data_IF_012448341693
#
_entry.id   IF_012448341693
#
_cell.length_a   1.000
_cell.length_b   1.000
_cell.length_c   1.000
_cell.angle_alpha   90.00
_cell.angle_beta   90.00
_cell.angle_gamma   90.00
#
_symmetry.space_group_name_H-M   'P 1'
#
loop_
_entity.id
_entity.type
_entity.pdbx_description
1 polymer ?
#
# COMPACT_ATOMS: atom_id res chain seq x y z
N UNK A 1 -22.15 16.72 16.12
CA UNK A 1 -21.88 16.37 14.34
C UNK A 1 -21.18 15.19 14.55
N UNK A 2 -21.34 14.49 13.28
CA UNK A 2 -20.63 13.01 12.94
C UNK A 2 -19.41 13.73 12.68
N UNK A 3 -17.94 13.03 13.30
CA UNK A 3 -16.32 13.46 13.00
C UNK A 3 -16.79 13.21 11.58
N UNK A 4 -15.80 13.83 10.79
CA UNK A 4 -15.66 13.59 9.14
C UNK A 4 -15.32 12.69 9.01
N UNK A 5 -15.46 11.38 8.30
CA UNK A 5 -14.40 10.61 8.12
C UNK A 5 -13.51 11.11 7.67
N UNK A 6 -12.32 10.83 8.15
CA UNK A 6 -10.68 11.00 7.71
C UNK A 6 -10.01 10.37 7.56
N UNK A 7 -9.83 10.07 6.21
CA UNK A 7 -8.66 8.87 5.80
C UNK A 7 -7.03 9.50 6.81
N UNK A 8 -6.25 9.13 7.36
CA UNK A 8 -5.36 9.10 8.23
C UNK A 8 -3.93 8.51 7.82
N UNK A 9 -4.35 7.59 6.73
CA UNK A 9 -3.32 6.94 6.02
C UNK A 9 -2.19 7.78 4.69
N UNK A 10 -0.60 7.81 5.00
CA UNK A 10 0.03 8.66 4.11
C UNK A 10 1.29 7.62 4.30
N UNK A 11 1.96 8.05 2.96
CA UNK A 11 3.50 7.28 3.01
C UNK A 11 4.48 8.16 3.39
N UNK A 12 5.57 7.60 3.97
CA UNK A 12 6.44 8.43 3.62
C UNK A 12 7.22 9.11 2.86
N UNK A 13 7.78 10.15 2.88
CA UNK A 13 9.17 10.05 1.99
C UNK A 13 9.97 9.86 1.88
N UNK A 14 10.69 9.55 0.32
CA UNK A 14 11.60 8.16 0.10
C UNK A 14 12.90 9.33 -0.31
N UNK A 15 13.87 9.11 0.32
CA UNK A 15 15.24 9.69 0.17
C UNK A 15 16.10 9.10 -0.97
N UNK A 16 16.81 9.53 -1.75
CA UNK A 16 17.43 8.63 -2.68
C UNK A 16 18.59 9.55 -2.82
N UNK A 17 19.89 9.25 -3.46
CA UNK A 17 20.87 10.62 -3.67
C UNK A 17 20.79 11.64 -3.81
N UNK A 18 20.36 12.09 -4.70
CA UNK A 18 20.05 13.31 -5.51
C UNK A 18 19.00 13.59 -5.23
N UNK A 19 17.49 13.09 -5.47
CA UNK A 19 16.28 13.56 -5.37
C UNK A 19 15.41 12.88 -3.96
N UNK A 20 14.74 13.39 -3.51
CA UNK A 20 13.63 13.28 -2.94
C UNK A 20 12.37 12.82 -3.17
N UNK A 21 11.68 11.86 -3.21
CA UNK A 21 10.46 11.50 -3.54
C UNK A 21 9.17 11.60 -3.06
N UNK A 22 8.70 12.48 -2.58
CA UNK A 22 7.34 13.08 -1.70
C UNK A 22 5.88 13.00 -1.95
N UNK A 23 5.31 11.82 -1.19
CA UNK A 23 4.01 11.74 -1.28
C UNK A 23 3.07 13.04 -0.94
N UNK A 24 2.13 13.57 -1.31
CA UNK A 24 0.85 14.35 -1.39
C UNK A 24 -0.52 14.00 -0.52
N UNK A 25 -0.73 15.03 -0.09
CA UNK A 25 -2.19 14.59 0.53
C UNK A 25 -3.56 14.62 -0.53
N UNK A 26 -2.78 15.19 -1.68
CA UNK A 26 -3.66 15.38 -2.68
C UNK A 26 -3.79 15.18 -4.21
N UNK A 27 -3.26 13.19 -3.72
CA UNK A 27 -2.74 12.36 -4.96
C UNK A 27 -1.51 12.69 -5.62
N UNK A 28 -0.77 13.37 -5.80
CA UNK A 28 0.44 13.49 -6.16
C UNK A 28 1.65 13.00 -5.53
N UNK A 29 2.72 12.64 -6.42
CA UNK A 29 4.47 12.65 -5.76
C UNK A 29 4.92 13.83 -6.60
N UNK A 30 5.43 15.05 -5.44
CA UNK A 30 6.57 15.43 -6.08
C UNK A 30 7.77 14.86 -6.32
N UNK A 31 8.80 15.08 -6.93
CA UNK A 31 9.96 14.86 -6.96
C UNK A 31 10.68 16.42 -7.19
N UNK A 32 11.91 16.23 -5.67
CA UNK A 32 12.73 17.61 -5.42
C UNK A 32 14.63 16.91 -5.66
N UNK A 33 14.83 18.24 -6.15
CA UNK A 33 16.08 18.07 -5.69
C UNK A 33 16.64 18.08 -4.45
N UNK A 34 17.39 17.39 -4.02
CA UNK A 34 18.03 16.95 -2.59
C UNK A 34 18.90 18.30 -2.73
N UNK A 35 19.74 19.01 -3.41
CA UNK A 35 20.42 20.39 -3.12
C UNK A 35 19.80 21.27 -3.61
N UNK A 36 18.61 21.99 -4.22
CA UNK A 36 17.91 22.98 -3.80
C UNK A 36 16.87 23.03 -3.23
N UNK A 37 15.90 21.94 -3.40
CA UNK A 37 14.84 21.60 -2.53
C UNK A 37 13.95 21.80 -3.14
N UNK A 38 14.14 22.05 -4.96
CA UNK A 38 13.53 22.68 -6.03
C UNK A 38 12.44 21.37 -6.61
N UNK A 39 11.21 21.79 -6.38
CA UNK A 39 10.87 20.97 -7.35
C UNK A 39 11.22 20.67 -8.94
N UNK A 40 11.44 19.27 -9.09
CA UNK A 40 11.66 18.52 -10.76
C UNK A 40 10.70 18.53 -10.91
N UNK A 41 9.72 17.52 -10.53
CA UNK A 41 8.35 16.96 -11.57
C UNK A 41 7.91 17.10 -10.22
N UNK A 42 6.03 17.22 -11.13
CA UNK A 42 5.03 16.31 -9.97
C UNK A 42 4.25 15.05 -10.86
N UNK A 43 3.69 14.01 -10.57
CA UNK A 43 3.35 12.75 -11.16
C UNK A 43 2.06 12.67 -10.17
N UNK A 44 0.99 12.57 -10.99
CA UNK A 44 -0.35 12.61 -10.58
C UNK A 44 -0.56 11.45 -10.65
N UNK A 45 -0.96 10.79 -9.27
CA UNK A 45 -1.61 9.39 -9.39
C UNK A 45 -2.96 9.48 -9.27
N UNK A 46 -3.43 10.40 -8.70
CA UNK A 46 -5.31 10.13 -9.01
C UNK A 46 -5.25 11.95 -8.36
N UNK A 47 -6.68 12.20 -9.56
CA UNK A 47 -7.45 13.48 -8.87
C UNK A 47 -9.02 13.51 -8.07
N UNK A 48 -9.37 12.35 -7.44
CA UNK A 48 -9.94 12.40 -6.38
C UNK A 48 -10.36 13.57 -5.54
N UNK A 49 -11.48 13.98 -5.38
CA UNK A 49 -11.73 15.48 -5.00
C UNK A 49 -11.78 15.38 -2.82
N UNK A 50 -11.99 13.87 -2.39
CA UNK A 50 -11.86 13.96 -1.17
C UNK A 50 -10.84 12.42 -0.73
N UNK A 51 -9.85 12.58 0.50
CA UNK A 51 -9.06 11.09 0.60
C UNK A 51 -8.15 10.47 -0.35
N UNK A 52 -7.77 11.72 -1.09
CA UNK A 52 -6.68 11.69 -2.04
C UNK A 52 -5.42 11.26 -1.33
N UNK A 53 -5.14 10.99 -0.19
CA UNK A 53 -3.66 10.79 -0.03
C UNK A 53 -2.82 9.76 -0.26
N UNK A 54 -2.04 9.92 -1.03
CA UNK A 54 -1.00 8.78 -1.11
C UNK A 54 -0.54 8.07 -0.25
N UNK A 55 -0.48 6.79 -0.24
CA UNK A 55 -0.99 6.02 1.19
C UNK A 55 -0.33 4.93 1.18
N UNK A 56 0.66 4.63 -0.48
CA UNK A 56 1.95 3.59 -0.17
C UNK A 56 2.98 4.57 -1.24
N UNK A 57 4.44 4.28 -1.01
CA UNK A 57 5.12 4.59 -1.68
C UNK A 57 6.25 4.52 -1.60
N UNK A 58 7.03 3.34 -2.80
CA UNK A 58 8.06 2.93 -2.48
C UNK A 58 8.90 2.48 -4.09
N UNK A 59 10.52 2.56 -4.07
CA UNK A 59 11.04 1.72 -4.98
C UNK A 59 11.23 0.64 -5.07
N UNK A 60 11.51 -0.10 -6.31
CA UNK A 60 12.13 -1.55 -6.56
C UNK A 60 12.89 -1.47 -7.83
N UNK A 61 14.32 -0.92 -7.78
CA UNK A 61 15.16 -1.37 -8.71
C UNK A 61 14.69 0.33 -9.34
N UNK A 62 14.35 0.10 -10.84
CA UNK A 62 14.16 1.50 -11.43
C UNK A 62 12.71 1.73 -11.55
N UNK A 63 12.03 1.09 -10.79
CA UNK A 63 10.34 0.95 -10.83
C UNK A 63 9.85 2.10 -9.19
N UNK A 64 8.75 2.97 -9.53
CA UNK A 64 8.46 3.88 -8.28
C UNK A 64 6.85 3.20 -8.14
N UNK A 65 6.64 2.42 -7.31
CA UNK A 65 5.37 2.11 -6.74
C UNK A 65 4.80 3.21 -5.69
N UNK A 66 3.36 4.16 -6.22
CA UNK A 66 2.68 4.37 -5.51
C UNK A 66 1.46 4.09 -5.46
N UNK A 67 0.61 4.54 -4.60
CA UNK A 67 -0.69 4.69 -4.60
C UNK A 67 -1.30 5.51 -3.23
N UNK A 68 -3.18 6.08 -3.95
CA UNK A 68 -3.89 6.12 -2.96
C UNK A 68 -5.33 5.36 -2.82
N UNK A 69 -6.04 5.86 -1.69
CA UNK A 69 -7.44 4.65 -2.23
C UNK A 69 -7.89 4.18 -2.90
N UNK A 70 -7.74 4.67 -4.33
CA UNK A 70 -8.36 3.87 -5.52
C UNK A 70 -7.49 3.96 -6.73
N UNK A 71 -6.24 4.05 -6.54
CA UNK A 71 -5.64 3.69 -7.89
C UNK A 71 -4.15 3.31 -7.23
N UNK A 72 -3.71 2.41 -7.84
CA UNK A 72 -1.82 2.46 -7.52
C UNK A 72 -1.79 2.53 -9.15
N UNK A 73 0.04 3.03 -9.40
CA UNK A 73 1.07 3.44 -10.50
C UNK A 73 1.84 2.43 -10.14
N UNK A 74 2.58 2.03 -11.23
CA UNK A 74 3.71 2.02 -11.06
C UNK A 74 4.48 2.75 -12.44
N UNK A 75 5.94 3.34 -11.97
CA UNK A 75 6.61 4.71 -12.79
C UNK A 75 7.80 3.87 -13.36
N UNK A 76 8.14 3.63 -14.36
CA UNK A 76 9.62 3.15 -14.62
C UNK A 76 9.80 3.82 -16.33
N UNK A 77 11.13 3.71 -16.03
CA UNK A 77 11.80 4.62 -17.62
C UNK A 77 11.34 4.29 -18.51
N UNK A 78 10.58 3.32 -18.74
CA UNK A 78 9.35 2.99 -20.19
C UNK A 78 8.22 3.53 -20.43
N UNK A 79 7.38 3.45 -19.59
CA UNK A 79 6.29 3.91 -19.50
C UNK A 79 5.83 4.01 -17.85
N UNK A 80 4.58 4.39 -17.79
CA UNK A 80 3.44 4.50 -16.34
C UNK A 80 2.18 4.00 -16.22
N UNK A 81 1.99 2.79 -15.69
CA UNK A 81 1.34 2.02 -15.50
C UNK A 81 0.21 2.33 -14.36
N UNK A 82 -1.15 1.89 -14.72
CA UNK A 82 -1.82 2.23 -13.68
C UNK A 82 -2.91 1.31 -13.64
N UNK A 83 -3.78 1.11 -12.01
CA UNK A 83 -4.88 0.03 -11.94
C UNK A 83 -5.68 0.93 -10.93
N UNK A 84 -6.87 0.64 -11.50
CA UNK A 84 -8.06 1.55 -10.49
C UNK A 84 -7.99 0.31 -9.53
N UNK A 85 -8.23 0.54 -8.29
CA UNK A 85 -8.67 -0.45 -7.18
C UNK A 85 -9.07 0.34 -6.10
N UNK A 86 -10.16 -0.74 -4.78
CA UNK A 86 -10.47 0.23 -3.84
C UNK A 86 -9.43 -0.34 -2.58
N UNK A 87 -8.16 0.67 -2.54
CA UNK A 87 -7.16 0.11 -2.06
C UNK A 87 -7.49 0.58 -0.23
N UNK A 88 -7.10 -0.18 0.71
CA UNK A 88 -7.16 -0.70 1.91
C UNK A 88 -5.87 -0.31 2.47
N UNK A 89 -4.73 -1.11 1.75
CA UNK A 89 -3.09 -1.18 1.78
C UNK A 89 -2.39 -1.86 0.84
N UNK A 90 -1.32 -1.64 0.50
CA UNK A 90 -0.13 -2.80 -0.40
C UNK A 90 0.83 -3.13 0.18
N UNK A 91 0.85 -4.34 -0.21
CA UNK A 91 2.21 -4.76 -0.05
C UNK A 91 3.28 -5.25 -0.59
N UNK A 92 4.51 -5.17 -0.66
CA UNK A 92 5.27 -5.55 -1.65
C UNK A 92 6.27 -6.55 -1.33
N UNK A 93 6.49 -7.77 -2.36
CA UNK A 93 7.68 -9.00 -2.28
C UNK A 93 8.71 -8.86 -3.69
N UNK A 94 9.88 -9.58 -3.67
CA UNK A 94 10.87 -9.97 -4.90
C UNK A 94 9.32 -10.20 -6.48
N UNK A 95 8.57 -11.08 -6.01
CA UNK A 95 7.99 -11.32 -7.12
C UNK A 95 6.41 -10.71 -7.36
N UNK A 96 6.10 -9.49 -6.79
CA UNK A 96 5.06 -9.11 -7.11
C UNK A 96 4.36 -7.73 -5.55
N UNK A 97 3.19 -7.10 -6.59
CA UNK A 97 2.38 -6.51 -5.51
C UNK A 97 1.44 -7.06 -5.32
N UNK A 98 0.87 -6.95 -3.64
CA UNK A 98 -0.40 -6.96 -2.86
C UNK A 98 -1.39 -6.08 -2.89
N UNK A 99 -2.48 -5.90 -3.46
CA UNK A 99 -3.42 -4.76 -3.19
C UNK A 99 -4.52 -5.50 -2.57
N UNK A 100 -4.52 -5.35 -0.92
CA UNK A 100 -6.01 -5.32 -0.35
C UNK A 100 -6.68 -4.12 -0.58
N UNK A 101 -8.21 -5.04 -0.93
CA UNK A 101 -9.39 -3.83 -1.25
C UNK A 101 -10.16 -3.90 -0.05
N UNK A 102 -10.56 -2.96 0.17
CA UNK A 102 -11.78 -2.48 1.54
C UNK A 102 -12.85 -3.13 1.65
N UNK A 103 -12.90 -3.81 1.11
CA UNK A 103 -14.13 -5.31 0.74
C UNK A 103 -13.82 -6.56 1.39
N UNK A 104 -12.13 -7.12 1.55
CA UNK A 104 -11.57 -7.88 1.70
C UNK A 104 -11.21 -8.82 0.47
N UNK A 105 -11.04 -8.31 -0.58
CA UNK A 105 -9.96 -8.77 -1.37
C UNK A 105 -9.10 -8.16 -1.60
N UNK A 106 -8.20 -9.42 -2.05
CA UNK A 106 -6.95 -9.53 -2.22
C UNK A 106 -6.43 -9.74 -3.55
N UNK A 107 -5.52 -8.64 -4.31
CA UNK A 107 -5.39 -8.95 -5.40
C UNK A 107 -3.94 -8.96 -5.38
N UNK A 108 -3.06 -10.18 -5.98
CA UNK A 108 -1.74 -9.94 -6.70
C UNK A 108 -1.61 -10.02 -8.21
N UNK A 109 -0.24 -8.74 -8.33
CA UNK A 109 0.12 -8.58 -9.81
C UNK A 109 1.36 -8.54 -9.64
N UNK A 110 2.21 -9.03 -10.98
CA UNK A 110 3.15 -8.25 -11.00
C UNK A 110 3.47 -6.67 -11.12
N UNK A 111 4.67 -6.39 -11.67
CA UNK A 111 5.44 -4.98 -11.33
C UNK A 111 4.96 -4.52 -12.64
N UNK A 112 4.23 -5.29 -13.67
CA UNK A 112 3.82 -4.68 -15.23
C UNK A 112 2.19 -4.56 -14.24
N UNK A 113 1.54 -4.29 -13.19
CA UNK A 113 0.02 -4.59 -13.02
C UNK A 113 -0.90 -5.51 -13.64
N UNK A 114 -0.04 -6.40 -14.22
CA UNK A 114 -1.12 -7.63 -14.52
C UNK A 114 -1.38 -8.51 -13.62
N UNK A 115 -2.73 -8.57 -12.88
CA UNK A 115 -3.37 -9.67 -12.30
C UNK A 115 -2.98 -11.48 -12.58
N UNK A 116 -2.24 -11.55 -11.41
CA UNK A 116 -1.52 -13.04 -11.25
C UNK A 116 -2.62 -13.91 -10.52
N UNK A 117 -3.65 -13.71 -9.21
CA UNK A 117 -4.25 -14.14 -8.58
C UNK A 117 -4.66 -13.41 -7.85
N UNK A 118 -5.97 -13.88 -6.93
CA UNK A 118 -7.23 -12.97 -6.51
C UNK A 118 -7.25 -13.78 -5.12
N UNK A 119 -7.75 -13.16 -3.98
CA UNK A 119 -8.32 -14.50 -2.79
C UNK A 119 -9.72 -13.17 -2.22
N UNK A 120 -10.23 -13.71 -1.67
CA UNK A 120 -11.71 -12.82 -1.00
C UNK A 120 -11.94 -13.47 0.01
N UNK A 121 -11.76 -12.34 1.31
CA UNK A 121 -12.57 -12.88 2.82
C UNK A 121 -13.36 -12.07 2.96
N UNK A 122 -14.76 -12.94 2.67
CA UNK A 122 -15.76 -12.29 3.18
C UNK A 122 -16.39 -11.16 4.68
N UNK A 123 -16.33 -10.08 4.50
CA UNK A 123 -16.45 -9.49 6.09
C UNK A 123 -14.91 -9.15 6.51
N UNK A 124 -14.06 -9.07 5.98
CA UNK A 124 -12.53 -8.87 6.47
C UNK A 124 -12.22 -7.43 6.22
N UNK A 125 -12.05 -6.70 7.44
CA UNK A 125 -11.60 -4.90 7.32
C UNK A 125 -9.81 -5.29 8.02
N UNK A 126 -9.26 -5.04 6.58
CA UNK A 126 -7.82 -5.32 6.47
C UNK A 126 -7.25 -3.60 7.23
N UNK A 127 -6.12 -3.95 8.19
CA UNK A 127 -5.81 -2.90 8.77
C UNK A 127 -4.43 -2.53 8.57
N UNK A 128 -3.40 -3.48 7.84
CA UNK A 128 -2.53 -3.24 7.66
C UNK A 128 -1.88 -4.34 7.62
N UNK A 129 -0.68 -4.76 6.11
CA UNK A 129 -0.69 -6.30 5.71
C UNK A 129 1.40 -6.23 5.74
N UNK A 130 1.94 -7.30 5.76
CA UNK A 130 3.47 -7.04 5.52
C UNK A 130 3.74 -8.35 5.01
N UNK A 131 4.83 -8.46 3.99
CA UNK A 131 5.89 -9.53 3.57
C UNK A 131 6.67 -10.16 4.34
N UNK A 132 6.70 -11.27 5.26
CA UNK A 132 7.62 -11.89 6.13
C UNK A 132 7.71 -12.93 5.79
N UNK A 133 9.56 -13.45 5.77
CA UNK A 133 9.85 -15.12 5.19
C UNK A 133 8.75 -16.06 4.32
N UNK A 134 8.60 -14.60 3.06
CA UNK A 134 7.83 -15.45 1.75
C UNK A 134 6.21 -15.58 2.49
N UNK A 135 5.64 -14.88 3.59
CA UNK A 135 4.50 -15.24 3.63
C UNK A 135 3.77 -13.60 3.73
N UNK A 136 2.56 -13.74 3.48
CA UNK A 136 2.01 -12.58 3.22
C UNK A 136 1.07 -12.24 4.83
N UNK A 137 1.39 -11.42 5.78
CA UNK A 137 0.48 -11.24 6.88
C UNK A 137 -0.05 -10.18 6.98
N UNK A 138 -1.25 -10.41 7.68
CA UNK A 138 -2.55 -9.38 6.72
C UNK A 138 -3.36 -9.19 8.63
N UNK A 139 -3.27 -8.20 9.17
CA UNK A 139 -4.32 -7.86 10.45
C UNK A 139 -5.48 -7.12 9.89
N UNK A 140 -6.42 -8.54 10.31
CA UNK A 140 -7.86 -7.57 10.48
C UNK A 140 -8.10 -6.93 11.32
N UNK A 141 -9.23 -6.06 11.50
CA UNK A 141 -9.85 -4.86 12.23
C UNK A 141 -10.53 -5.44 13.74
N UNK A 142 -10.96 -6.88 13.56
CA UNK A 142 -11.75 -7.53 14.85
C UNK A 142 -10.12 -8.39 15.51
N UNK A 143 -9.11 -8.50 15.30
CA UNK A 143 -8.31 -9.24 16.20
C UNK A 143 -7.68 -10.66 15.54
N UNK A 144 -8.10 -10.27 14.16
CA UNK A 144 -7.01 -11.44 13.54
C UNK A 144 -6.20 -11.18 13.09
N UNK A 145 -5.09 -12.33 12.87
CA UNK A 145 -3.49 -12.49 11.85
C UNK A 145 -3.88 -13.39 10.83
N UNK A 146 -4.23 -12.62 9.72
CA UNK A 146 -4.46 -13.68 8.01
C UNK A 146 -2.65 -14.10 8.15
N UNK A 147 -2.36 -15.07 7.90
CA UNK A 147 -1.17 -15.71 7.00
C UNK A 147 -1.24 -16.43 5.76
N UNK A 148 -0.82 -15.43 4.56
CA UNK A 148 -1.31 -16.88 3.47
C UNK A 148 0.70 -16.60 2.82
N UNK A 149 0.78 -17.53 2.18
CA UNK A 149 2.09 -17.81 0.82
C UNK A 149 1.79 -17.09 -0.07
N UNK A 150 2.73 -16.22 -0.97
CA UNK A 150 2.81 -15.47 -1.94
C UNK A 150 1.70 -15.80 -3.09
N UNK A 151 1.01 -16.83 -2.75
CA UNK A 151 0.07 -17.27 -3.93
C UNK A 151 -1.04 -17.24 -3.49
N UNK A 152 -1.62 -16.65 -2.17
CA UNK A 152 -3.02 -16.52 -1.79
C UNK A 152 -3.23 -17.48 -1.11
N UNK A 153 -2.74 -18.61 -1.18
CA UNK A 153 -3.00 -20.11 -0.52
C UNK A 153 -2.75 -20.26 0.66
N UNK A 154 -2.76 -21.65 1.00
CA UNK A 154 -2.44 -22.15 2.15
C UNK A 154 -2.66 -21.06 3.60
N UNK A 155 -3.73 -20.55 3.55
CA UNK A 155 -4.25 -19.94 4.53
C UNK A 155 -4.22 -20.12 6.24
N UNK A 156 -3.67 -19.62 7.04
CA UNK A 156 -3.77 -19.66 8.18
C UNK A 156 -4.22 -18.67 8.77
N UNK A 157 -5.49 -18.39 10.43
CA UNK A 157 -5.96 -17.35 10.72
C UNK A 157 -6.02 -17.88 12.08
N UNK A 158 -5.15 -16.75 12.49
CA UNK A 158 -4.92 -16.54 14.33
C UNK A 158 -5.61 -15.60 15.12
N UNK A 159 -5.75 -16.00 15.99
CA UNK A 159 -6.92 -15.30 16.64
C UNK A 159 -6.13 -14.45 18.12
N UNK A 160 -6.17 -13.12 17.75
CA UNK A 160 -5.24 -11.86 19.16
C UNK A 160 -5.87 -10.80 19.68
N UNK A 161 -6.37 -11.99 20.27
CA UNK A 161 -7.59 -11.27 21.15
C UNK A 161 -7.32 -10.36 22.16
N UNK A 162 -6.25 -10.59 22.49
CA UNK A 162 -5.63 -9.02 23.13
C UNK A 162 -5.60 -7.55 21.98
N UNK A 163 -5.14 -7.55 20.82
CA UNK A 163 -5.01 -6.62 19.84
C UNK A 163 -6.26 -6.29 19.43
N UNK A 164 -7.44 -6.24 19.84
CA UNK A 164 -8.59 -5.78 19.26
C UNK A 164 -9.08 -4.21 20.05
N UNK A 165 -9.43 -3.57 19.29
CA UNK A 165 -9.56 -2.36 19.59
C UNK A 165 -8.12 -1.37 20.01
N UNK A 166 -7.10 -2.03 19.88
CA UNK A 166 -5.96 -1.50 20.30
C UNK A 166 -4.86 -0.76 19.26
N UNK A 167 -4.23 0.41 18.91
CA UNK A 167 -3.48 0.86 18.07
C UNK A 167 -2.26 -0.16 18.23
N UNK A 168 -1.91 -0.94 16.77
CA UNK A 168 -1.58 -2.10 16.31
C UNK A 168 -0.19 -0.89 15.16
N UNK A 169 0.93 -1.77 14.99
CA UNK A 169 1.48 -1.56 13.77
C UNK A 169 2.62 -2.06 13.74
N UNK A 170 2.97 -3.01 12.50
CA UNK A 170 4.17 -3.39 11.43
C UNK A 170 5.45 -2.84 10.93
N UNK A 171 6.45 -3.37 11.59
CA UNK A 171 7.14 -2.64 10.85
C UNK A 171 8.88 -3.76 11.08
N UNK A 172 9.30 -3.66 9.98
CA UNK A 172 11.00 -4.07 10.69
C UNK A 172 10.51 -5.79 10.89
N UNK A 173 10.34 -6.55 10.58
CA UNK A 173 9.69 -7.85 10.41
C UNK A 173 9.04 -8.10 12.11
N UNK A 174 8.22 -7.22 12.64
CA UNK A 174 7.69 -7.15 14.42
C UNK A 174 6.43 -6.08 13.93
N UNK A 175 5.45 -6.94 15.17
CA UNK A 175 4.21 -6.20 15.22
C UNK A 175 4.08 -6.17 16.66
N UNK A 176 3.46 -4.70 17.31
CA UNK A 176 3.78 -3.70 18.16
C UNK A 176 2.10 -3.48 18.50
#
# INVERSE_FOLDING_TARGET
TSAPAQDSRTANPIFLDNIIVYPTLDGKILILSRNNLQVIKDVVISAENFFNNVIHLSVIGDKLIAATAKKIIVVSPARTLYLDADIKDVALSDDGIFILEKDGTIIKTDYNLRKIAEKKFEFAIFVKSNIYNNYLYIFEKTGYLIKMNLNLDNTQVFKLSEAVDKISFMGNGKFY
#
